data_IF_582877998255
#
_entry.id   IF_582877998255
#
_cell.length_a   1.000
_cell.length_b   1.000
_cell.length_c   1.000
_cell.angle_alpha   90.00
_cell.angle_beta   90.00
_cell.angle_gamma   90.00
#
_symmetry.space_group_name_H-M   'P 1'
#
loop_
_entity.id
_entity.type
_entity.pdbx_description
1 polymer ?
#
# COMPACT_ATOMS: atom_id res chain seq x y z
N UNK A 1 10.41 -4.04 -10.02
CA UNK A 1 9.55 -4.14 -9.01
C UNK A 1 8.69 -2.97 -9.08
N UNK A 2 7.44 -3.59 -9.38
CA UNK A 2 6.27 -2.49 -8.92
C UNK A 2 6.23 -1.87 -7.72
N UNK A 3 5.68 -0.88 -7.39
CA UNK A 3 5.75 -0.47 -6.07
C UNK A 3 4.57 0.90 -6.00
N UNK A 4 3.16 0.47 -4.99
CA UNK A 4 2.16 1.56 -5.01
C UNK A 4 2.07 1.57 -3.20
N UNK A 5 2.36 2.80 -2.09
CA UNK A 5 2.54 3.56 -1.01
C UNK A 5 1.50 4.02 -0.82
N UNK A 6 0.94 4.87 -1.97
CA UNK A 6 -0.26 6.15 -1.55
C UNK A 6 -2.03 5.36 -2.14
N UNK A 7 -2.74 5.71 -1.71
CA UNK A 7 -4.20 5.67 -2.25
C UNK A 7 -4.41 7.07 -2.16
N UNK A 8 -6.21 6.71 -2.91
CA UNK A 8 -6.76 7.88 -3.23
C UNK A 8 -6.60 8.50 -4.38
N UNK A 9 -7.38 9.74 -4.70
CA UNK A 9 -7.53 10.72 -5.67
C UNK A 9 -6.85 12.13 -5.32
N UNK A 10 -6.16 12.45 -6.03
CA UNK A 10 -5.29 13.36 -6.33
C UNK A 10 -6.03 14.83 -6.24
N UNK A 11 -7.37 14.58 -6.88
CA UNK A 11 -8.11 15.30 -7.05
C UNK A 11 -9.62 15.31 -6.01
N UNK A 12 -9.47 14.20 -5.21
CA UNK A 12 -10.16 14.53 -3.40
C UNK A 12 -10.32 15.67 -2.89
N UNK A 13 -11.32 16.39 -3.14
CA UNK A 13 -11.48 17.72 -1.97
C UNK A 13 -11.12 17.34 -0.50
N UNK A 14 -10.65 16.60 -0.19
CA UNK A 14 -10.73 16.43 1.64
C UNK A 14 -9.35 15.53 1.84
N UNK A 15 -8.48 15.23 1.14
CA UNK A 15 -7.07 14.29 1.30
C UNK A 15 -6.33 14.09 -0.05
N UNK A 16 -4.81 14.44 0.17
CA UNK A 16 -4.50 14.23 -0.92
C UNK A 16 -3.49 13.18 -0.39
N UNK A 17 -3.63 12.63 0.76
CA UNK A 17 -3.02 11.39 1.71
C UNK A 17 -4.20 10.70 2.18
N UNK A 18 -4.88 9.27 2.38
CA UNK A 18 -5.19 8.15 3.15
C UNK A 18 -4.75 7.46 4.06
N UNK A 19 -4.55 8.21 5.22
CA UNK A 19 -4.28 7.84 6.00
C UNK A 19 -4.37 5.90 6.60
N UNK A 20 -5.30 5.79 6.31
CA UNK A 20 -5.56 4.12 6.65
C UNK A 20 -5.72 3.19 5.52
N UNK A 21 -4.72 4.14 4.51
CA UNK A 21 -4.63 2.96 3.54
C UNK A 21 -2.47 3.46 2.98
N UNK A 22 -2.06 4.49 3.10
CA UNK A 22 -0.68 4.60 3.19
C UNK A 22 0.27 4.07 3.89
N UNK A 23 1.15 3.86 3.20
CA UNK A 23 2.86 3.22 4.56
C UNK A 23 2.93 4.47 4.73
N UNK A 24 3.09 4.95 5.70
CA UNK A 24 4.17 6.02 6.44
C UNK A 24 5.33 6.21 5.27
N UNK A 25 5.64 7.09 5.01
CA UNK A 25 6.91 7.82 4.24
C UNK A 25 8.42 6.99 4.80
N UNK A 26 8.42 7.11 6.08
CA UNK A 26 9.47 6.44 6.43
C UNK A 26 10.05 5.24 6.11
N UNK A 27 8.38 4.15 6.38
CA UNK A 27 8.63 2.56 6.51
C UNK A 27 8.81 2.77 5.03
N UNK A 28 7.74 3.19 3.98
CA UNK A 28 8.21 2.99 2.56
C UNK A 28 10.27 3.60 1.71
N UNK A 29 10.24 4.30 2.39
CA UNK A 29 11.69 4.98 2.38
C UNK A 29 12.41 3.75 2.61
N UNK A 30 12.96 3.17 3.86
CA UNK A 30 13.03 2.17 4.32
C UNK A 30 13.17 0.81 3.39
N UNK A 31 11.93 0.46 3.00
CA UNK A 31 12.18 -0.41 2.04
C UNK A 31 12.61 -0.41 0.76
N UNK A 32 12.14 0.61 -0.18
CA UNK A 32 12.95 1.19 -1.16
C UNK A 32 14.59 1.45 -0.97
N UNK A 33 14.85 1.90 0.16
CA UNK A 33 16.54 1.66 0.77
C UNK A 33 16.99 0.15 0.36
N UNK A 34 15.88 -1.01 0.74
CA UNK A 34 16.12 -1.73 0.62
C UNK A 34 16.63 -2.95 -0.53
N UNK A 35 15.05 -2.36 -1.50
CA UNK A 35 14.69 -3.22 -2.61
C UNK A 35 15.42 -2.68 -3.77
N UNK A 36 15.78 -1.24 -3.96
CA UNK A 36 16.54 -0.87 -5.01
C UNK A 36 18.39 -1.24 -4.90
N UNK A 37 17.99 -1.94 -4.22
CA UNK A 37 19.72 -2.86 -4.08
C UNK A 37 19.82 -3.97 -5.19
N UNK A 38 18.37 -4.66 -5.44
CA UNK A 38 18.64 -6.13 -6.74
C UNK A 38 17.30 -5.30 -7.47
N UNK A 39 16.30 -4.38 -7.06
CA UNK A 39 15.37 -3.99 -8.47
C UNK A 39 15.48 -2.33 -8.86
N UNK A 40 15.08 -2.55 -9.94
CA UNK A 40 14.26 -1.45 -10.41
C UNK A 40 13.01 -0.80 -10.34
N UNK A 41 13.00 0.29 -9.17
CA UNK A 41 11.46 0.40 -8.37
C UNK A 41 10.75 1.30 -9.38
N UNK A 42 9.36 1.07 -10.22
CA UNK A 42 8.72 1.39 -10.79
C UNK A 42 7.47 1.89 -9.66
N UNK A 43 7.49 3.33 -9.23
CA UNK A 43 6.56 3.96 -8.12
C UNK A 43 5.10 4.21 -8.94
N UNK A 44 3.62 3.11 -8.68
CA UNK A 44 2.33 4.07 -9.19
C UNK A 44 2.18 5.14 -8.30
N UNK A 45 2.10 6.33 -8.60
CA UNK A 45 1.56 6.84 -8.15
C UNK A 45 1.68 8.71 -9.40
N UNK A 46 0.63 9.70 -8.85
CA UNK A 46 0.44 10.86 -9.51
C UNK A 46 1.65 11.77 -9.12
N UNK A 47 1.91 12.59 -9.64
CA UNK A 47 2.93 13.86 -9.53
C UNK A 47 2.76 14.36 -8.25
N UNK A 48 1.33 14.97 -7.82
CA UNK A 48 1.33 15.64 -6.62
C UNK A 48 1.56 14.78 -5.52
N UNK A 49 1.64 12.58 -5.25
CA UNK A 49 1.97 12.06 -4.23
C UNK A 49 3.62 11.81 -4.13
N UNK A 50 3.36 12.00 -2.87
CA UNK A 50 4.78 11.96 -1.99
C UNK A 50 5.97 11.13 -2.94
N UNK A 51 6.99 11.49 -4.03
CA UNK A 51 8.06 10.78 -3.88
C UNK A 51 8.97 9.86 -3.17
N UNK A 52 9.70 8.81 -3.14
CA UNK A 52 10.22 8.07 -2.44
C UNK A 52 11.57 8.49 -3.66
N UNK A 53 12.91 8.54 -2.17
CA UNK A 53 14.19 8.32 -3.07
C UNK A 53 14.36 6.92 -3.99
N UNK A 54 15.16 6.96 -4.73
CA UNK A 54 15.70 5.78 -5.71
C UNK A 54 14.52 4.58 -6.00
N UNK A 55 13.31 5.62 -6.63
CA UNK A 55 11.78 5.27 -7.27
C UNK A 55 11.77 5.89 -8.75
N UNK A 56 11.49 5.48 -9.48
CA UNK A 56 10.95 6.18 -10.81
C UNK A 56 9.47 6.19 -11.07
N UNK A 57 8.73 7.35 -11.43
CA UNK A 57 7.58 7.60 -11.66
C UNK A 57 6.63 6.81 -12.16
N UNK A 58 5.86 5.75 -11.94
CA UNK A 58 4.88 5.06 -13.35
C UNK A 58 3.48 5.77 -13.17
N UNK A 59 3.30 7.18 -13.98
CA UNK A 59 2.23 7.47 -14.38
C UNK A 59 1.43 7.44 -15.15
N UNK A 60 0.75 6.47 -16.08
CA UNK A 60 0.43 5.89 -17.55
C UNK A 60 -0.78 6.00 -17.22
N UNK A 61 -1.60 6.30 -18.55
CA UNK A 61 -2.94 5.88 -18.95
C UNK A 61 -3.38 4.71 -18.50
N UNK A 62 -4.82 4.17 -18.07
CA UNK A 62 -4.66 2.83 -17.41
C UNK A 62 -4.54 1.30 -18.84
N UNK A 63 -4.15 1.47 -19.64
CA UNK A 63 -4.32 0.40 -20.40
C UNK A 63 -3.10 0.28 -20.79
N UNK A 64 -2.34 1.32 -20.68
CA UNK A 64 -0.65 1.09 -20.50
C UNK A 64 -0.11 0.38 -19.49
N UNK A 65 -0.88 1.31 -17.95
CA UNK A 65 -0.24 0.79 -17.27
C UNK A 65 -0.59 -0.94 -16.68
N UNK A 66 -1.46 -1.64 -16.99
CA UNK A 66 -1.99 -2.76 -17.14
C UNK A 66 -0.92 -3.69 -18.15
N UNK A 67 -0.11 -3.35 -19.12
CA UNK A 67 0.23 -3.75 -19.67
C UNK A 67 1.99 -3.98 -18.98
N UNK A 68 2.58 -3.08 -18.07
CA UNK A 68 3.41 -3.18 -16.96
C UNK A 68 3.21 -4.35 -15.82
N UNK A 69 2.31 -4.38 -15.52
CA UNK A 69 2.27 -5.66 -14.42
C UNK A 69 2.78 -6.89 -14.85
N UNK A 70 2.53 -7.71 -15.63
CA UNK A 70 3.39 -8.73 -16.42
C UNK A 70 5.00 -8.65 -16.11
N UNK A 71 5.18 -7.67 -16.42
CA UNK A 71 6.60 -7.19 -16.26
C UNK A 71 7.39 -7.16 -15.45
N UNK A 72 6.43 -6.92 -14.69
CA UNK A 72 7.49 -6.55 -12.79
C UNK A 72 7.52 -8.28 -12.64
N UNK A 73 8.47 -8.36 -11.78
CA UNK A 73 8.80 -9.91 -11.11
C UNK A 73 8.27 -9.65 -9.52
N UNK A 74 8.16 -8.77 -9.02
CA UNK A 74 7.66 -8.42 -7.36
C UNK A 74 6.96 -7.08 -7.47
N UNK A 75 5.85 -7.10 -6.89
CA UNK A 75 4.90 -6.37 -6.31
C UNK A 75 4.65 -5.92 -5.61
N UNK A 76 4.65 -4.77 -4.26
CA UNK A 76 4.04 -4.49 -3.55
C UNK A 76 3.29 -3.07 -3.33
N UNK A 77 2.39 -3.34 -3.15
CA UNK A 77 0.59 -2.49 -2.52
C UNK A 77 0.36 -2.41 -0.92
N UNK A 78 -0.49 -1.41 -1.48
CA UNK A 78 -1.21 -1.52 -0.25
C UNK A 78 -3.10 -1.85 -0.86
N UNK A 79 -4.29 -1.35 -0.12
CA UNK A 79 -5.37 -1.79 -0.68
C UNK A 79 -6.10 -0.37 -1.43
N UNK A 80 -5.66 -0.94 -2.72
CA UNK A 80 -6.16 -0.06 -3.79
C UNK A 80 -5.72 -0.76 -5.30
N UNK A 81 -6.01 -0.08 -6.03
CA UNK A 81 -6.31 -0.29 -7.48
C UNK A 81 -5.45 -1.51 -7.90
N UNK A 82 -4.25 -1.53 -7.73
CA UNK A 82 -2.87 -1.69 -7.92
C UNK A 82 -3.04 -3.46 -7.41
N UNK A 83 -3.64 -3.81 -6.73
CA UNK A 83 -3.77 -5.15 -6.22
C UNK A 83 -5.23 -6.25 -7.06
N UNK A 84 -5.77 -4.85 -7.27
CA UNK A 84 -6.84 -5.81 -7.43
C UNK A 84 -6.59 -5.84 -9.08
N UNK A 85 -5.65 -4.94 -9.83
CA UNK A 85 -5.68 -5.40 -10.92
C UNK A 85 -4.07 -6.71 -10.98
N UNK A 86 -3.40 -6.57 -10.24
CA UNK A 86 -2.22 -7.49 -10.33
C UNK A 86 -3.06 -9.05 -10.04
N UNK A 87 -4.33 -9.09 -9.10
CA UNK A 87 -4.83 -10.43 -8.93
C UNK A 87 -5.93 -11.20 -10.35
N UNK A 88 -6.27 -9.74 -10.58
CA UNK A 88 -7.11 -9.94 -12.03
C UNK A 88 -6.25 -10.29 -13.52
N UNK A 89 -5.35 -10.46 -13.50
CA UNK A 89 -3.85 -10.59 -14.29
C UNK A 89 -3.14 -12.01 -13.64
N UNK A 90 -4.08 -12.68 -12.46
CA UNK A 90 -2.87 -13.70 -11.73
C UNK A 90 -1.33 -13.64 -11.07
N UNK A 91 -1.67 -12.39 -11.14
CA UNK A 91 -0.12 -11.96 -10.35
C UNK A 91 -0.04 -11.76 -8.91
N UNK A 92 0.64 -12.91 -8.38
CA UNK A 92 0.36 -12.71 -6.80
C UNK A 92 1.23 -11.15 -6.24
N UNK A 93 0.71 -10.49 -5.48
CA UNK A 93 1.30 -9.13 -4.78
C UNK A 93 1.53 -9.70 -3.50
N UNK A 94 2.84 -8.98 -2.79
CA UNK A 94 2.41 -8.33 -1.12
C UNK A 94 1.55 -6.90 -0.81
N UNK A 95 0.44 -6.86 -0.73
CA UNK A 95 -0.84 -6.21 -0.02
C UNK A 95 -0.17 -5.75 1.54
N UNK A 96 0.20 -4.59 1.52
CA UNK A 96 0.36 -4.15 3.30
C UNK A 96 -1.14 -3.40 3.45
N UNK A 97 -1.42 -3.94 4.79
CA UNK A 97 -2.93 -3.13 5.28
C UNK A 97 -2.13 -2.41 6.32
N UNK A 98 -3.43 -1.18 6.34
CA UNK A 98 -2.99 0.21 7.00
C UNK A 98 -4.04 -0.56 8.35
N UNK A 99 -5.20 0.19 8.01
CA UNK A 99 -6.57 0.65 8.64
C UNK A 99 -7.67 -0.37 8.43
N UNK A 100 -7.61 -0.77 6.76
CA UNK A 100 -8.70 -1.92 6.34
C UNK A 100 -8.34 -3.01 6.41
N UNK A 101 -9.11 -4.49 6.78
CA UNK A 101 -8.44 -5.75 6.58
C UNK A 101 -8.82 -6.76 5.44
N UNK A 102 -7.66 -7.19 5.51
CA UNK A 102 -7.58 -8.35 4.27
C UNK A 102 -8.76 -9.08 4.04
N UNK A 103 -9.71 -9.34 4.91
CA UNK A 103 -10.92 -10.27 5.16
C UNK A 103 -12.12 -9.38 4.22
N UNK A 104 -11.89 -8.27 3.85
CA UNK A 104 -12.91 -7.53 3.56
C UNK A 104 -12.68 -7.31 2.00
N UNK A 105 -11.13 -6.54 1.89
CA UNK A 105 -10.96 -6.61 0.67
C UNK A 105 -9.92 -7.04 -0.12
N UNK A 106 -9.78 -7.59 0.76
CA UNK A 106 -7.99 -8.89 -0.07
C UNK A 106 -8.60 -10.00 -0.99
N UNK A 107 -7.41 -10.45 -1.06
CA UNK A 107 -7.35 -11.81 -2.17
C UNK A 107 -6.23 -12.82 -1.76
N UNK A 108 -6.94 -14.05 -1.42
CA UNK A 108 -6.24 -15.03 -0.81
C UNK A 108 -4.83 -15.77 -1.85
N UNK A 109 -4.59 -15.12 -2.62
CA UNK A 109 -3.16 -15.25 -3.57
C UNK A 109 -2.26 -14.41 -3.14
N UNK A 110 -2.92 -13.36 -2.98
CA UNK A 110 -1.69 -12.39 -2.42
C UNK A 110 -1.52 -12.72 -1.14
N UNK A 111 -0.38 -12.48 -0.60
CA UNK A 111 0.81 -12.36 0.25
C UNK A 111 0.26 -11.23 1.45
N UNK A 112 -0.54 -10.92 2.16
CA UNK A 112 -1.32 -9.94 2.93
C UNK A 112 -0.49 -9.97 4.19
N UNK A 113 0.25 -8.70 4.72
CA UNK A 113 1.09 -8.25 5.31
C UNK A 113 0.23 -7.34 6.36
N UNK A 114 -0.56 -7.39 7.37
CA UNK A 114 -1.37 -6.83 8.62
C UNK A 114 -0.20 -6.35 9.66
N UNK A 115 -0.24 -5.25 10.19
CA UNK A 115 0.32 -4.59 11.87
C UNK A 115 -0.11 -5.55 13.01
N UNK A 116 0.33 -5.66 14.43
CA UNK A 116 0.33 -6.13 15.37
C UNK A 116 -0.89 -5.06 15.95
N UNK A 117 -2.16 -5.86 16.18
CA UNK A 117 -2.90 -5.45 17.05
C UNK A 117 -2.82 -4.42 18.05
N UNK A 118 -1.61 -4.82 18.81
CA UNK A 118 -1.41 -4.14 20.21
C UNK A 118 -0.93 -2.71 19.72
N UNK A 119 -0.34 -2.24 18.65
CA UNK A 119 -0.51 -0.82 18.46
C UNK A 119 -1.96 0.18 17.82
N UNK A 120 -2.43 -0.65 17.49
CA UNK A 120 -4.23 -0.08 17.90
C UNK A 120 -4.58 1.45 18.50
N UNK A 121 -4.70 2.34 17.91
CA UNK A 121 -5.22 2.95 19.37
C UNK A 121 -6.73 2.85 19.41
N UNK A 122 -6.54 3.32 21.24
CA UNK A 122 -8.18 2.81 21.65
C UNK A 122 -9.58 3.20 20.95
N UNK A 123 -9.69 4.43 20.20
CA UNK A 123 -10.91 4.80 19.39
C UNK A 123 -10.74 3.87 18.10
N UNK A 124 -9.73 3.19 17.94
CA UNK A 124 -9.87 2.54 17.13
C UNK A 124 -10.60 0.55 16.59
N UNK A 125 -10.08 0.93 17.85
CA UNK A 125 -10.53 -0.39 18.64
C UNK A 125 -11.74 -1.38 17.73
N UNK A 126 -12.52 -0.71 17.98
CA UNK A 126 -13.97 -0.95 17.24
C UNK A 126 -13.69 -1.07 15.35
N UNK A 127 -13.80 -1.84 14.91
CA UNK A 127 -13.61 -1.90 13.73
C UNK A 127 -14.02 -0.95 12.80
N UNK A 128 -12.85 -0.57 12.54
CA UNK A 128 -13.22 0.94 11.06
C UNK A 128 -13.85 0.50 9.92
N UNK A 129 -14.38 -0.47 9.96
CA UNK A 129 -14.81 -0.50 8.94
C UNK A 129 -17.18 -0.92 9.13
N UNK A 130 -17.22 -0.55 10.45
CA UNK A 130 -18.30 -0.93 11.13
C UNK A 130 -19.07 0.70 11.21
N UNK A 131 -17.73 1.71 11.23
CA UNK A 131 -18.35 2.89 11.42
C UNK A 131 -18.28 4.23 10.00
N UNK A 132 -19.02 3.75 8.94
CA UNK A 132 -18.79 4.69 7.94
C UNK A 132 -18.98 6.08 8.05
N UNK A 133 -19.59 6.51 9.10
CA UNK A 133 -19.50 7.76 9.82
C UNK A 133 -18.54 8.56 9.29
N UNK A 134 -18.07 9.04 8.02
CA UNK A 134 -17.06 9.63 7.29
C UNK A 134 -17.47 11.40 7.24
N UNK A 135 -18.78 11.49 8.18
CA UNK A 135 -18.88 12.71 7.97
C UNK A 135 -18.60 13.84 8.60
N UNK A 136 -17.30 14.93 8.15
CA UNK A 136 -16.98 15.53 8.34
C UNK A 136 -15.36 15.10 9.25
N UNK A 137 -14.71 13.90 9.86
CA UNK A 137 -14.09 13.74 11.01
C UNK A 137 -12.64 13.49 9.36
N UNK A 138 -11.23 13.94 9.98
CA UNK A 138 -10.71 13.64 9.41
C UNK A 138 -9.99 12.39 9.52
N UNK A 139 -9.97 11.42 8.72
CA UNK A 139 -9.21 10.37 9.04
C UNK A 139 -7.77 10.04 9.71
N UNK A 140 -7.67 9.99 10.96
CA UNK A 140 -6.47 9.68 12.00
C UNK A 140 -5.54 8.53 11.44
N UNK A 141 -4.36 8.83 11.23
CA UNK A 141 -3.27 7.22 11.69
C UNK A 141 -3.94 6.51 12.74
N UNK A 142 -4.55 5.04 12.26
CA UNK A 142 -5.36 4.68 13.28
C UNK A 142 -4.19 3.34 14.40
N UNK A 143 -3.27 3.89 14.28
CA UNK A 143 -2.14 3.77 15.23
C UNK A 143 -1.50 4.60 16.13
N UNK A 144 -0.71 3.94 17.07
CA UNK A 144 -0.02 4.71 18.09
C UNK A 144 1.49 4.74 17.35
N UNK A 145 1.62 3.98 16.90
CA UNK A 145 3.61 4.37 16.04
C UNK A 145 3.08 4.08 14.64
N UNK A 146 4.14 4.70 13.98
CA UNK A 146 4.54 4.26 12.37
C UNK A 146 5.13 3.20 12.48
N UNK A 147 6.41 2.46 13.39
CA UNK A 147 6.59 1.01 13.53
C UNK A 147 6.02 -0.06 13.59
N UNK A 148 4.55 0.07 13.79
CA UNK A 148 3.56 -1.06 14.10
C UNK A 148 3.54 -1.83 12.76
N UNK A 149 4.30 -1.59 11.77
CA UNK A 149 4.90 -2.34 10.33
C UNK A 149 6.15 -3.36 10.47
N UNK A 150 6.07 -3.91 10.87
CA UNK A 150 7.18 -4.60 10.80
C UNK A 150 7.54 -5.32 9.15
N UNK A 151 8.70 -4.18 9.06
CA UNK A 151 9.29 -4.10 7.76
C UNK A 151 10.15 -5.46 7.49
N UNK A 152 10.75 -6.15 8.20
CA UNK A 152 11.46 -7.70 7.61
C UNK A 152 10.03 -8.67 7.42
N UNK A 153 9.23 -8.45 8.15
CA UNK A 153 7.82 -9.07 7.26
C UNK A 153 7.63 -8.78 6.54
N UNK A 154 8.07 -7.51 6.11
CA UNK A 154 7.14 -7.11 4.23
C UNK A 154 7.83 -7.46 3.57
N UNK A 155 9.18 -7.63 3.89
CA UNK A 155 10.63 -8.16 2.87
C UNK A 155 10.35 -9.49 2.61
N UNK A 156 10.26 -10.33 3.73
CA UNK A 156 10.20 -11.59 3.71
C UNK A 156 8.89 -11.72 2.45
N UNK A 157 7.77 -11.78 2.73
CA UNK A 157 6.39 -11.30 1.79
C UNK A 157 6.79 -10.72 0.45
N UNK A 158 7.44 -10.07 -0.06
CA UNK A 158 7.83 -9.63 -1.29
C UNK A 158 8.84 -10.36 -1.66
N UNK A 159 10.16 -11.44 -1.13
CA UNK A 159 10.91 -12.24 -0.93
C UNK A 159 10.11 -13.29 -1.44
N UNK A 160 8.99 -13.70 -0.92
CA UNK A 160 8.41 -15.01 -0.94
C UNK A 160 7.17 -14.91 -2.37
N UNK A 161 6.93 -13.81 -2.73
CA UNK A 161 6.11 -14.01 -4.18
C UNK A 161 6.99 -15.35 -5.31
N UNK A 162 6.07 -15.53 -6.13
CA UNK A 162 6.20 -16.63 -7.20
C UNK A 162 6.71 -15.69 -8.23
#
# INVERSE_FOLDING_TARGET
MLLQTHGGSPNAQYSKKSWFRDIPIEIAQKLVNYFSKSYRILHIRTPEQPALNGTELLNLPFRELYAVFPLSTKRLFIDSFAQHVATALDLQSTVVWIGNKPEVFGYKENINVVPGVEHVREINKFSYLDQFDISGQIQQFPYDTVNMLDINKIIEAVNKQK
#
